data_IF_666188875986
#
_entry.id   IF_666188875986
#
_cell.length_a   1.000
_cell.length_b   1.000
_cell.length_c   1.000
_cell.angle_alpha   90.00
_cell.angle_beta   90.00
_cell.angle_gamma   90.00
#
_symmetry.space_group_name_H-M   'P 1'
#
loop_
_entity.id
_entity.type
_entity.pdbx_description
1 polymer ?
#
# COMPACT_ATOMS: atom_id res chain seq x y z
N UNK A 1 -17.58 1.29 3.91
CA UNK A 1 -16.85 -0.43 3.94
C UNK A 1 -15.82 -0.29 3.16
N UNK A 2 -15.12 -1.32 4.19
CA UNK A 2 -13.69 -1.27 4.14
C UNK A 2 -13.25 -2.94 4.13
N UNK A 3 -13.28 -3.69 3.44
CA UNK A 3 -13.05 -5.19 3.16
C UNK A 3 -11.70 -5.35 2.16
N UNK A 4 -10.32 -5.85 2.65
CA UNK A 4 -9.88 -5.95 1.51
C UNK A 4 -9.74 -7.68 1.36
N UNK A 5 -8.96 -8.40 0.93
CA UNK A 5 -8.45 -9.68 0.37
C UNK A 5 -7.36 -9.46 -0.51
N UNK A 6 -6.27 -10.08 -0.07
CA UNK A 6 -4.64 -10.41 -0.38
C UNK A 6 -4.28 -12.03 -0.60
N UNK A 7 -3.63 -12.43 -1.21
CA UNK A 7 -2.74 -13.45 -1.69
C UNK A 7 -1.70 -12.83 -1.29
N UNK A 8 -0.33 -13.57 -0.61
CA UNK A 8 0.73 -13.18 -0.03
C UNK A 8 1.21 -14.31 0.46
N UNK A 9 2.55 -14.73 0.31
CA UNK A 9 3.79 -15.03 1.04
C UNK A 9 4.46 -14.21 2.12
N UNK A 10 4.01 -15.47 3.32
CA UNK A 10 4.61 -14.76 4.68
C UNK A 10 6.25 -14.35 4.62
N UNK A 11 6.80 -13.61 4.23
CA UNK A 11 8.70 -13.40 4.31
C UNK A 11 9.26 -12.84 5.86
N UNK A 12 8.35 -12.34 6.37
CA UNK A 12 9.17 -12.20 8.16
C UNK A 12 7.72 -13.21 8.70
N UNK A 13 8.50 -14.09 9.78
CA UNK A 13 7.28 -14.96 10.96
C UNK A 13 7.02 -13.97 11.61
N UNK A 14 5.20 -14.62 12.24
CA UNK A 14 4.55 -13.60 13.05
C UNK A 14 5.26 -14.00 14.25
N UNK A 15 5.39 -12.29 14.88
CA UNK A 15 5.36 -12.21 16.50
C UNK A 15 4.40 -11.80 17.45
N UNK A 16 4.42 -12.91 18.37
CA UNK A 16 2.88 -12.19 19.22
C UNK A 16 4.06 -11.44 20.28
N UNK A 17 3.31 -10.44 20.26
CA UNK A 17 3.89 -9.25 21.30
C UNK A 17 2.05 -8.86 22.21
N UNK A 18 2.81 -8.17 23.33
CA UNK A 18 1.13 -7.65 23.67
C UNK A 18 1.37 -6.02 23.91
N UNK A 19 0.09 -4.83 23.50
CA UNK A 19 0.30 -4.03 23.97
C UNK A 19 0.32 -3.52 25.51
N UNK A 20 1.09 -2.59 25.80
CA UNK A 20 1.20 -2.15 26.98
C UNK A 20 -0.22 -1.00 27.72
N UNK A 21 -0.85 -0.69 27.06
CA UNK A 21 -2.29 -0.61 27.66
C UNK A 21 -3.43 -1.68 27.90
N UNK A 22 -3.35 -2.63 27.60
CA UNK A 22 -4.55 -3.06 27.46
C UNK A 22 -4.31 -4.91 27.77
N UNK A 23 -2.73 -4.91 27.29
CA UNK A 23 -2.47 -6.56 27.21
C UNK A 23 -3.09 -7.35 26.42
N UNK A 24 -3.17 -6.42 25.28
CA UNK A 24 -3.91 -7.20 24.52
C UNK A 24 -2.86 -8.03 23.29
N UNK A 25 -3.25 -9.27 23.33
CA UNK A 25 -1.82 -10.21 22.19
C UNK A 25 -2.50 -9.62 21.00
N UNK A 26 -1.57 -9.16 20.07
CA UNK A 26 -0.93 -8.54 18.82
C UNK A 26 -0.11 -9.46 18.64
N UNK A 27 -0.58 -9.93 16.88
CA UNK A 27 0.62 -10.57 15.94
C UNK A 27 0.81 -9.90 14.94
N UNK A 28 2.55 -9.69 14.54
CA UNK A 28 2.77 -9.01 13.55
C UNK A 28 3.47 -9.86 12.57
N UNK A 29 2.90 -9.56 11.24
CA UNK A 29 4.24 -10.59 10.20
C UNK A 29 4.23 -9.31 9.24
N UNK A 30 5.36 -9.59 8.37
CA UNK A 30 5.19 -9.34 7.11
C UNK A 30 5.28 -9.89 6.11
N UNK A 31 4.43 -9.61 4.76
CA UNK A 31 3.98 -10.71 3.36
C UNK A 31 4.26 -9.84 2.80
N UNK A 32 4.71 -10.88 1.49
CA UNK A 32 5.38 -9.87 0.01
C UNK A 32 3.76 -10.18 -0.90
N UNK A 33 3.99 -10.05 -1.97
CA UNK A 33 2.84 -9.95 -3.38
C UNK A 33 3.54 -9.87 -4.52
N UNK A 34 3.44 -9.83 -5.61
CA UNK A 34 4.10 -9.46 -6.49
C UNK A 34 3.46 -8.03 -7.07
N UNK A 35 4.26 -7.27 -7.51
CA UNK A 35 3.90 -6.21 -8.36
C UNK A 35 2.85 -5.92 -8.95
N UNK A 36 2.44 -5.26 -9.33
CA UNK A 36 1.60 -4.66 -10.41
C UNK A 36 1.77 -5.08 -12.13
N UNK A 37 2.67 -4.52 -12.42
CA UNK A 37 3.81 -5.10 -13.47
C UNK A 37 4.59 -5.85 -13.46
N UNK A 38 5.24 -6.78 -14.05
CA UNK A 38 6.17 -8.15 -14.25
C UNK A 38 7.25 -7.42 -13.79
N UNK A 39 7.96 -6.15 -14.22
CA UNK A 39 9.12 -5.57 -14.11
C UNK A 39 8.87 -4.79 -12.77
N UNK A 40 8.21 -4.81 -11.41
CA UNK A 40 8.07 -4.24 -11.01
C UNK A 40 8.36 -5.01 -9.50
N UNK A 41 9.40 -4.70 -8.36
CA UNK A 41 9.78 -4.94 -7.32
C UNK A 41 8.53 -5.49 -6.42
N UNK A 42 8.25 -7.10 -6.03
CA UNK A 42 7.42 -7.38 -5.08
C UNK A 42 7.11 -6.77 -4.13
N UNK A 43 5.77 -6.03 -3.57
CA UNK A 43 5.42 -5.10 -2.54
C UNK A 43 5.40 -6.29 -1.23
N UNK A 44 5.81 -5.21 -0.58
CA UNK A 44 5.87 -5.85 1.14
C UNK A 44 4.37 -4.82 1.57
N UNK A 45 3.83 -5.62 3.38
CA UNK A 45 2.83 -5.28 3.84
C UNK A 45 2.81 -5.81 4.85
N UNK A 46 2.85 -5.20 5.98
CA UNK A 46 2.63 -5.39 7.40
C UNK A 46 1.27 -5.97 7.36
N UNK A 47 1.41 -7.42 8.19
CA UNK A 47 0.08 -7.83 8.64
C UNK A 47 -0.39 -7.69 10.35
N UNK A 48 -1.16 -7.71 10.85
CA UNK A 48 -1.46 -7.93 12.16
C UNK A 48 -2.80 -8.45 12.15
N UNK A 49 -2.66 -8.99 13.76
CA UNK A 49 -3.49 -9.88 13.93
C UNK A 49 -3.65 -9.26 15.48
N UNK A 50 -5.55 -9.72 16.11
CA UNK A 50 -5.49 -9.47 17.36
C UNK A 50 -6.18 -10.49 18.09
N UNK A 51 -5.99 -10.37 19.35
CA UNK A 51 -6.48 -11.37 20.23
C UNK A 51 -6.62 -12.63 19.96
N UNK A 52 -7.51 -13.95 20.58
CA UNK A 52 -6.99 -15.08 20.47
C UNK A 52 -6.17 -15.32 18.63
N UNK A 53 -6.75 -14.73 17.98
CA UNK A 53 -6.45 -14.97 16.39
C UNK A 53 -4.48 -14.23 16.22
N UNK A 54 -4.38 -13.89 17.53
CA UNK A 54 -3.34 -13.26 16.72
C UNK A 54 -2.15 -14.53 17.87
N UNK A 55 -2.65 -15.40 18.69
CA UNK A 55 -2.24 -16.77 19.11
C UNK A 55 -2.23 -18.33 17.77
N UNK A 56 -3.20 -17.95 17.42
CA UNK A 56 -3.87 -18.54 16.30
C UNK A 56 -2.75 -18.52 15.38
N UNK A 57 -2.21 -17.40 14.71
CA UNK A 57 -1.28 -16.90 13.53
C UNK A 57 -0.15 -17.15 13.99
N UNK A 58 0.44 -17.05 15.05
CA UNK A 58 1.75 -17.87 15.86
C UNK A 58 2.09 -19.15 15.80
N UNK A 59 1.32 -19.82 16.15
CA UNK A 59 0.80 -21.46 16.23
C UNK A 59 0.83 -22.15 14.88
N UNK A 60 0.32 -21.23 14.00
CA UNK A 60 -0.32 -21.81 12.59
C UNK A 60 0.76 -21.55 10.96
N UNK A 61 1.08 -20.70 11.68
CA UNK A 61 1.93 -20.02 10.39
C UNK A 61 3.05 -19.72 10.12
N UNK A 62 4.07 -19.30 9.07
CA UNK A 62 5.60 -19.47 9.53
C UNK A 62 6.34 -19.10 7.97
N UNK A 63 7.04 -18.24 8.11
CA UNK A 63 7.70 -17.65 6.90
C UNK A 63 8.10 -18.51 5.37
N UNK A 64 7.73 -18.30 4.81
CA UNK A 64 7.91 -19.08 3.84
C UNK A 64 6.20 -19.20 2.79
N UNK A 65 5.20 -19.91 4.04
CA UNK A 65 4.18 -19.82 3.29
C UNK A 65 3.16 -19.37 2.98
N UNK A 66 2.43 -19.53 2.06
CA UNK A 66 1.26 -18.55 0.84
C UNK A 66 0.10 -18.68 1.37
N UNK A 67 -0.37 -17.62 1.94
CA UNK A 67 -1.97 -17.14 1.97
C UNK A 67 -2.34 -16.43 1.49
N UNK A 68 -4.45 -16.64 2.19
CA UNK A 68 -4.65 -15.78 1.45
C UNK A 68 -5.13 -15.10 3.19
N UNK A 69 -5.42 -13.61 2.86
CA UNK A 69 -5.27 -13.09 4.08
C UNK A 69 -6.82 -12.32 4.16
N UNK A 70 -7.72 -12.32 4.39
CA UNK A 70 -9.08 -11.31 4.62
C UNK A 70 -9.03 -10.29 5.83
N UNK A 71 -9.55 -9.17 5.36
CA UNK A 71 -9.28 -7.74 6.51
C UNK A 71 -9.84 -6.70 6.37
N UNK A 72 -8.57 -5.71 6.61
CA UNK A 72 -9.25 -4.10 6.49
C UNK A 72 -7.87 -3.52 5.81
N UNK A 73 -7.56 -2.68 5.29
CA UNK A 73 -6.60 -1.88 4.73
C UNK A 73 -6.36 -0.80 5.43
N UNK A 74 -5.53 -0.19 6.43
CA UNK A 74 -5.61 1.22 6.80
C UNK A 74 -4.07 1.83 6.61
N UNK A 75 -4.21 2.99 5.98
CA UNK A 75 -3.07 3.79 5.28
C UNK A 75 -2.75 5.07 6.57
N UNK A 76 -1.35 4.71 7.39
CA UNK A 76 -0.92 4.86 8.51
C UNK A 76 0.33 6.30 7.77
N UNK A 77 0.18 7.49 8.30
CA UNK A 77 0.98 8.65 8.25
C UNK A 77 2.06 8.70 9.31
N UNK A 78 3.29 7.92 9.17
CA UNK A 78 4.48 8.04 10.22
C UNK A 78 5.48 8.83 9.48
N UNK A 79 5.69 9.59 11.34
CA UNK A 79 6.79 10.91 10.92
C UNK A 79 8.36 10.05 11.26
N UNK A 80 8.90 10.10 10.22
CA UNK A 80 10.22 9.26 10.46
C UNK A 80 11.08 11.08 11.52
N UNK A 81 11.98 10.59 12.19
CA UNK A 81 13.07 10.89 12.74
C UNK A 81 14.28 11.95 12.23
N UNK A 82 13.65 11.60 10.90
CA UNK A 82 14.99 12.22 9.52
C UNK A 82 13.66 13.43 9.16
N UNK A 83 12.50 13.91 9.70
CA UNK A 83 11.87 14.97 9.34
C UNK A 83 10.68 15.18 8.58
N UNK A 84 10.87 13.39 7.50
CA UNK A 84 9.27 13.09 6.88
C UNK A 84 9.08 12.57 7.01
N UNK A 85 7.48 12.59 6.35
CA UNK A 85 6.16 11.65 6.50
C UNK A 85 5.89 10.75 5.54
N UNK A 86 6.38 9.57 6.04
CA UNK A 86 5.48 8.45 5.23
C UNK A 86 4.28 7.77 5.38
N UNK A 87 3.41 7.66 4.34
CA UNK A 87 2.90 6.83 4.12
C UNK A 87 2.52 4.89 4.01
N UNK A 88 2.39 4.47 5.28
CA UNK A 88 3.07 3.43 5.66
C UNK A 88 1.33 2.77 5.50
N UNK A 89 1.03 1.54 4.46
CA UNK A 89 -0.44 0.65 4.53
C UNK A 89 -0.01 -0.58 5.77
N UNK A 90 -1.28 -0.88 6.32
CA UNK A 90 -1.12 -1.71 7.51
C UNK A 90 -2.47 -2.39 7.12
N UNK A 91 -2.21 -4.01 7.54
CA UNK A 91 -3.83 -4.76 7.35
C UNK A 91 -3.99 -5.63 8.73
N UNK A 92 -4.83 -5.31 8.96
CA UNK A 92 -5.39 -6.13 9.84
C UNK A 92 -6.47 -7.10 9.05
N UNK A 93 -5.84 -8.61 10.14
CA UNK A 93 -6.50 -9.21 9.38
C UNK A 93 -7.61 -9.98 10.51
N UNK A 94 -8.62 -10.47 9.54
CA UNK A 94 -9.72 -11.02 10.64
C UNK A 94 -9.64 -12.75 9.83
N UNK A 95 -9.18 -13.21 8.78
CA UNK A 95 -9.55 -14.25 8.62
C UNK A 95 -8.01 -14.99 7.86
N UNK A 96 -7.08 -15.74 7.73
CA UNK A 96 -6.05 -16.19 6.44
C UNK A 96 -6.85 -17.64 6.36
N UNK A 97 -6.26 -18.21 5.41
CA UNK A 97 -5.85 -19.56 4.77
C UNK A 97 -4.37 -20.12 4.47
N UNK A 98 -4.45 -21.17 4.78
CA UNK A 98 -3.21 -21.25 4.11
C UNK A 98 -3.89 -22.27 2.55
N UNK A 99 -2.42 -21.75 1.79
CA UNK A 99 -2.82 -22.00 0.33
C UNK A 99 -1.33 -23.16 0.54
N UNK A 100 -2.36 -24.47 0.21
CA UNK A 100 -1.31 -25.78 -0.28
C UNK A 100 0.00 -25.34 -1.53
N UNK A 101 1.02 -26.00 -1.36
CA UNK A 101 2.12 -26.22 -2.18
C UNK A 101 2.05 -25.88 -3.69
N UNK A 102 1.30 -26.16 -4.33
CA UNK A 102 0.47 -25.66 -5.66
C UNK A 102 -0.09 -24.70 -6.32
N UNK A 103 -0.19 -23.34 -5.24
CA UNK A 103 -0.76 -22.23 -5.75
C UNK A 103 0.22 -21.43 -6.63
N UNK A 104 0.02 -21.53 -8.06
CA UNK A 104 0.75 -20.49 -8.92
C UNK A 104 1.37 -19.38 -8.40
N UNK A 105 2.21 -19.06 -7.59
CA UNK A 105 2.69 -17.87 -7.10
C UNK A 105 2.87 -16.76 -8.26
N UNK A 106 3.08 -17.21 -9.56
CA UNK A 106 3.80 -16.28 -10.16
C UNK A 106 2.68 -14.92 -10.79
N UNK A 107 2.70 -13.69 -11.45
CA UNK A 107 2.04 -12.73 -11.79
C UNK A 107 1.26 -13.53 -13.18
N UNK A 108 0.01 -13.18 -13.27
CA UNK A 108 -0.64 -13.85 -14.98
C UNK A 108 0.38 -13.19 -15.80
N UNK A 109 1.02 -14.07 -16.94
CA UNK A 109 1.90 -13.56 -18.17
C UNK A 109 0.17 -13.94 -19.33
N UNK A 110 0.30 -13.30 -19.53
CA UNK A 110 -0.73 -13.03 -20.28
C UNK A 110 -0.22 -13.93 -21.86
N UNK A 111 0.31 -14.95 -21.90
CA UNK A 111 0.26 -15.73 -22.94
C UNK A 111 -0.33 -15.47 -23.82
N UNK A 112 0.43 -14.33 -25.67
CA UNK A 112 0.16 -14.76 -26.21
C UNK A 112 -0.61 -16.16 -27.59
N UNK A 113 -2.09 -16.09 -27.49
CA UNK A 113 -2.44 -17.34 -28.67
C UNK A 113 -1.75 -17.60 -29.49
N UNK A 114 -1.34 -18.99 -29.47
CA UNK A 114 -0.69 -19.23 -30.81
C UNK A 114 -2.27 -19.27 -32.09
N UNK A 115 -2.23 -18.94 -33.23
CA UNK A 115 -2.82 -18.88 -33.97
C UNK A 115 -2.70 -19.88 -34.69
N UNK A 116 -4.87 -20.52 -34.33
CA UNK A 116 -5.21 -21.55 -34.72
C UNK A 116 -4.42 -22.05 -36.29
N UNK A 117 -3.95 -22.87 -36.92
CA UNK A 117 -3.83 -23.32 -38.27
C UNK A 117 -4.78 -23.24 -39.33
N UNK A 118 -5.25 -22.60 -40.03
CA UNK A 118 -6.02 -22.61 -41.18
C UNK A 118 -6.40 -23.18 -41.95
N UNK A 119 -7.38 -23.85 -42.19
CA UNK A 119 -7.52 -25.51 -43.09
C UNK A 119 -6.97 -24.59 -44.69
N UNK A 120 -6.35 -25.12 -45.16
CA UNK A 120 -6.13 -25.05 -46.73
C UNK A 120 -7.25 -24.02 -47.76
N UNK A 121 -6.52 -23.32 -48.92
CA UNK A 121 -7.43 -23.15 -49.76
C UNK A 121 -7.73 -23.72 -50.72
N UNK A 122 -8.28 -24.39 -51.70
CA UNK A 122 -8.57 -24.90 -52.88
C UNK A 122 -8.02 -23.74 -53.95
N UNK A 123 -7.07 -24.56 -55.31
CA UNK A 123 -6.89 -23.01 -56.24
C UNK A 123 -8.21 -23.14 -57.17
N UNK A 124 -8.47 -21.68 -57.25
CA UNK A 124 -9.22 -20.91 -58.29
C UNK A 124 -8.19 -20.11 -59.38
N UNK A 125 -8.19 -20.16 -60.43
CA UNK A 125 -7.95 -19.54 -61.49
C UNK A 125 -7.57 -17.82 -61.46
N UNK A 126 -6.20 -17.23 -61.94
CA UNK A 126 -5.53 -16.30 -62.67
C UNK A 126 -6.78 -15.32 -63.37
N UNK A 127 -6.73 -14.20 -62.79
CA UNK A 127 -7.13 -13.28 -63.85
C UNK A 127 -6.37 -11.71 -63.72
N UNK A 128 -5.10 -11.54 -63.79
CA UNK A 128 -4.73 -9.90 -63.84
C UNK A 128 -5.20 -8.66 -63.38
N UNK A 129 -5.36 -7.94 -62.34
CA UNK A 129 -5.22 -6.79 -62.75
C UNK A 129 -4.68 -5.89 -61.73
N UNK A 130 -4.02 -4.61 -62.34
CA UNK A 130 -2.87 -3.99 -61.21
C UNK A 130 -3.80 -2.72 -61.23
N UNK A 131 -3.33 -1.57 -60.26
CA UNK A 131 -3.25 -0.75 -59.99
C UNK A 131 -3.90 -0.22 -58.15
N UNK A 132 -2.64 0.54 -57.97
CA UNK A 132 -2.20 2.04 -56.46
C UNK A 132 -2.94 1.82 -55.22
N UNK A 133 -2.07 1.33 -54.10
CA UNK A 133 -2.72 1.93 -52.94
C UNK A 133 -2.99 3.45 -53.07
N UNK A 134 -4.04 3.41 -52.27
CA UNK A 134 -4.62 5.22 -51.91
C UNK A 134 -3.76 5.33 -50.82
N UNK A 135 -2.56 6.94 -50.95
CA UNK A 135 -2.24 7.65 -49.55
C UNK A 135 -3.00 8.44 -49.47
N UNK A 136 -3.72 8.69 -48.06
CA UNK A 136 -4.53 9.93 -47.20
C UNK A 136 -4.34 9.67 -46.06
N UNK A 137 -4.15 10.53 -45.08
CA UNK A 137 -3.25 11.94 -45.45
C UNK A 137 -2.82 12.72 -44.42
N UNK A 138 -1.85 12.79 -44.15
CA UNK A 138 -0.83 13.58 -42.93
C UNK A 138 -1.94 14.99 -42.61
N UNK A 139 -2.35 15.61 -41.19
CA UNK A 139 -3.27 16.60 -41.31
C UNK A 139 -2.03 17.10 -40.00
N UNK A 140 -1.36 18.02 -39.79
CA UNK A 140 -0.47 19.02 -39.56
C UNK A 140 -1.02 19.94 -38.71
N UNK A 141 -1.01 20.15 -37.54
CA UNK A 141 -0.72 21.62 -36.46
C UNK A 141 -2.25 22.18 -36.37
N UNK A 142 -2.14 22.54 -34.79
CA UNK A 142 -2.28 23.81 -34.41
C UNK A 142 -1.86 23.85 -32.94
N UNK A 143 -1.01 24.52 -32.70
CA UNK A 143 -0.29 24.87 -31.20
C UNK A 143 -1.02 26.44 -30.71
N UNK A 144 -1.86 26.48 -30.25
CA UNK A 144 -2.39 27.96 -29.45
C UNK A 144 -2.07 28.03 -28.49
N UNK A 145 -1.39 28.56 -28.27
CA UNK A 145 -0.43 30.09 -27.18
C UNK A 145 -0.86 31.31 -26.84
N UNK A 146 -0.87 31.41 -25.40
CA UNK A 146 -1.37 32.87 -25.64
C UNK A 146 -2.56 32.77 -24.21
N UNK A 147 -2.61 33.89 -23.15
CA UNK A 147 -3.34 34.61 -22.41
C UNK A 147 -4.38 34.54 -21.67
N UNK A 148 -3.75 34.20 -20.33
CA UNK A 148 -4.18 34.97 -19.18
C UNK A 148 -5.95 35.77 -19.18
N UNK A 149 -6.31 35.02 -18.38
CA UNK A 149 -7.31 35.76 -17.49
C UNK A 149 -7.49 35.44 -15.60
N UNK A 150 -6.98 36.51 -15.28
CA UNK A 150 -7.13 36.65 -13.77
C UNK A 150 -8.63 36.69 -13.68
N UNK A 151 -9.01 35.49 -12.26
CA UNK A 151 -9.92 35.27 -11.74
C UNK A 151 -9.67 35.80 -10.23
N UNK A 152 -9.96 37.08 -10.20
CA UNK A 152 -10.07 38.06 -8.71
C UNK A 152 -10.90 37.38 -8.11
N UNK A 153 -10.13 36.73 -6.90
CA UNK A 153 -11.52 36.04 -5.50
C UNK A 153 -10.84 37.12 -4.54
N UNK A 154 -12.13 38.04 -4.13
CA UNK A 154 -11.98 38.93 -2.75
C UNK A 154 -11.79 38.04 -1.48
N UNK A 155 -10.75 38.29 -1.18
CA UNK A 155 -10.39 37.70 0.20
C UNK A 155 -11.13 38.78 1.42
N UNK A 156 -11.91 37.89 2.46
CA UNK A 156 -13.08 38.70 3.25
C UNK A 156 -12.14 38.32 4.15
N UNK A 157 -11.58 38.96 4.72
CA UNK A 157 -10.65 39.12 6.12
C UNK A 157 -11.57 39.22 7.31
N UNK A 158 -12.29 38.18 7.78
CA UNK A 158 -13.12 38.38 9.22
C UNK A 158 -11.55 38.06 10.27
N UNK A 159 -11.13 38.80 10.85
CA UNK A 159 -10.35 38.97 12.37
C UNK A 159 -11.21 38.53 13.37
N UNK A 160 -11.68 37.48 13.45
CA UNK A 160 -11.98 36.89 15.22
C UNK A 160 -10.89 37.41 15.85
N UNK A 161 -10.24 38.15 16.34
CA UNK A 161 -9.50 38.02 17.61
C UNK A 161 -10.10 36.88 19.01
N UNK A 162 -9.36 35.74 18.72
CA UNK A 162 -9.16 35.36 19.72
C UNK A 162 -7.95 35.88 20.88
N UNK A 163 -8.29 36.18 22.08
CA UNK A 163 -7.44 36.23 23.12
C UNK A 163 -7.05 34.96 23.77
N UNK A 164 -5.51 34.90 23.81
CA UNK A 164 -5.40 33.86 24.88
C UNK A 164 -5.40 34.21 26.18
N UNK A 165 -6.92 33.68 26.83
CA UNK A 165 -6.77 33.51 28.54
C UNK A 165 -5.22 33.13 28.60
N UNK A 166 -4.63 33.99 29.32
CA UNK A 166 -3.81 33.37 30.40
C UNK A 166 -4.12 32.90 31.78
N UNK A 167 -4.12 31.53 31.35
CA UNK A 167 -4.19 30.81 33.01
C UNK A 167 -3.12 30.89 33.76
N UNK A 168 -3.44 31.57 35.05
CA UNK A 168 -1.94 31.78 36.14
C UNK A 168 -2.02 30.25 36.87
N UNK A 169 -0.68 30.20 36.35
CA UNK A 169 0.04 29.10 37.23
C UNK A 169 -0.36 28.82 38.24
N UNK A 170 -0.79 27.86 39.34
CA UNK A 170 -1.09 27.86 40.82
C UNK A 170 0.36 26.88 40.83
N UNK A 171 1.80 27.70 40.93
CA UNK A 171 3.10 26.76 41.68
C UNK A 171 2.56 26.99 43.25
N UNK A 172 2.34 25.69 43.73
CA UNK A 172 2.55 24.97 44.42
C UNK A 172 3.81 24.56 45.26
N UNK A 173 4.43 25.38 46.07
CA UNK A 173 6.10 25.03 46.47
C UNK A 173 5.69 23.74 47.45
N UNK A 174 6.43 22.66 46.77
CA UNK A 174 7.19 22.00 47.82
C UNK A 174 8.42 21.51 47.61
N UNK A 175 9.61 21.91 48.35
CA UNK A 175 10.67 22.26 48.11
C UNK A 175 11.31 21.01 49.08
N UNK A 176 11.40 19.29 48.17
CA UNK A 176 12.25 18.72 49.22
C UNK A 176 12.55 17.36 48.39
N UNK A 177 13.34 16.91 47.97
CA UNK A 177 14.12 15.21 47.24
C UNK A 177 14.10 15.88 45.83
N UNK A 178 15.05 15.97 46.05
CA UNK A 178 15.69 15.86 44.54
C UNK A 178 16.88 14.57 45.03
N UNK A 179 16.77 13.31 44.89
CA UNK A 179 17.67 12.24 45.02
C UNK A 179 19.04 12.67 43.83
N UNK A 180 20.16 12.82 44.74
CA UNK A 180 21.58 13.22 44.36
C UNK A 180 21.72 11.63 43.37
N UNK A 181 22.07 12.16 41.61
CA UNK A 181 22.42 10.99 40.59
C UNK A 181 23.21 10.56 40.88
N UNK A 182 24.19 11.09 41.18
CA UNK A 182 26.34 11.01 41.35
C UNK A 182 26.54 9.49 41.54
N UNK A 183 25.85 8.89 42.30
CA UNK A 183 26.84 7.79 42.95
C UNK A 183 26.57 6.30 41.70
N UNK A 184 27.15 6.52 40.69
CA UNK A 184 27.68 5.42 39.31
C UNK A 184 28.93 5.15 40.20
N UNK A 185 29.45 3.86 40.37
CA UNK A 185 30.78 3.44 40.82
C UNK A 185 31.10 2.74 39.63
N UNK A 186 32.51 2.98 39.15
CA UNK A 186 33.30 2.10 38.37
C UNK A 186 33.40 1.19 38.43
#
# INVERSE_FOLDING_TARGET
MNSCILMAQIIQAPELRYTPDNQTPLTQMLVQFPGLRPEDAPATLKVIGWGNFAHEIKENYIAGDHIVIEGRLVMNTIERPEGFKEKRAEFTASRIHKLGGNADWSSPTSTPSTTFDKPTPIPSANTNNVVVPIRSNTSSASVSDTSNLEQDFPSTTTEQGFEPSIVPASISANPENQPDLDDIPF
#
